data_IF_923034694305
#
_entry.id   IF_923034694305
#
_cell.length_a   1.000
_cell.length_b   1.000
_cell.length_c   1.000
_cell.angle_alpha   90.00
_cell.angle_beta   90.00
_cell.angle_gamma   90.00
#
_symmetry.space_group_name_H-M   'P 1'
#
loop_
_entity.id
_entity.type
_entity.pdbx_description
1 polymer ?
#
# COMPACT_ATOMS: atom_id res chain seq x y z
N UNK A 1 -10.24 -6.08 16.69
CA UNK A 1 -9.65 -6.38 17.99
C UNK A 1 -8.35 -5.65 18.24
N UNK A 2 -7.76 -5.48 19.63
CA UNK A 2 -6.38 -5.66 19.75
C UNK A 2 -6.02 -6.50 20.27
N UNK A 3 -5.34 -7.58 19.99
CA UNK A 3 -4.84 -8.76 20.86
C UNK A 3 -3.30 -8.29 21.39
N UNK A 4 -3.39 -8.50 22.93
CA UNK A 4 -2.22 -8.72 23.35
C UNK A 4 -1.05 -9.34 24.01
N UNK A 5 -0.32 -9.18 23.63
CA UNK A 5 0.27 -10.93 23.82
C UNK A 5 0.77 -11.26 25.25
N UNK A 6 -0.05 -10.32 26.36
CA UNK A 6 -0.05 -10.60 27.93
C UNK A 6 -1.36 -11.32 28.14
N UNK A 7 -2.03 -11.47 26.75
CA UNK A 7 -3.42 -12.33 27.32
C UNK A 7 -3.62 -13.59 26.15
N UNK A 8 -2.90 -13.64 25.04
CA UNK A 8 -2.85 -14.78 24.35
C UNK A 8 -1.44 -15.99 24.83
N UNK A 9 -0.57 -15.77 25.40
CA UNK A 9 0.67 -16.49 25.91
C UNK A 9 0.16 -17.76 26.62
N UNK A 10 -1.22 -17.72 27.33
CA UNK A 10 -1.74 -19.30 27.94
C UNK A 10 -2.34 -20.10 26.79
N UNK A 11 -2.84 -19.53 26.30
CA UNK A 11 -3.67 -20.23 24.55
C UNK A 11 -2.53 -20.74 24.34
N UNK A 12 -1.49 -20.26 23.85
CA UNK A 12 -0.23 -20.51 23.25
C UNK A 12 0.34 -21.62 23.81
N UNK A 13 0.70 -21.46 25.49
CA UNK A 13 1.07 -22.88 25.73
C UNK A 13 0.23 -23.80 25.95
N UNK A 14 -0.82 -23.70 26.01
CA UNK A 14 -1.82 -24.52 26.25
C UNK A 14 -1.78 -25.61 24.56
N UNK A 15 -1.59 -24.84 23.40
CA UNK A 15 -1.59 -25.71 22.05
C UNK A 15 -0.07 -26.21 22.52
N UNK A 16 0.90 -26.17 23.09
CA UNK A 16 1.87 -26.48 22.85
C UNK A 16 1.83 -27.88 23.65
N UNK A 17 1.67 -27.71 24.95
CA UNK A 17 1.20 -28.96 25.60
C UNK A 17 0.25 -29.83 24.84
N UNK A 18 -0.89 -29.28 24.13
CA UNK A 18 -1.59 -30.51 23.04
C UNK A 18 -0.80 -30.92 21.75
N UNK A 19 -0.16 -30.42 21.51
CA UNK A 19 0.88 -30.82 20.30
C UNK A 19 1.88 -31.55 20.81
N UNK A 20 2.61 -31.72 22.26
CA UNK A 20 3.54 -32.54 22.91
C UNK A 20 2.19 -34.25 23.16
N UNK A 21 1.33 -34.03 23.10
CA UNK A 21 0.56 -35.10 23.44
C UNK A 21 0.03 -35.48 21.98
N UNK A 22 -0.28 -35.05 20.98
CA UNK A 22 -0.42 -35.48 19.55
C UNK A 22 1.31 -35.78 19.08
N UNK A 23 2.59 -35.31 19.71
CA UNK A 23 3.41 -36.05 19.12
C UNK A 23 4.54 -34.75 17.85
N UNK A 24 3.80 -33.62 17.55
CA UNK A 24 3.92 -32.80 17.00
C UNK A 24 5.16 -32.06 17.85
N UNK A 25 5.45 -32.00 18.62
CA UNK A 25 6.61 -31.00 19.82
C UNK A 25 6.90 -32.35 20.33
N UNK A 26 7.78 -32.32 20.94
CA UNK A 26 8.90 -32.96 21.87
C UNK A 26 9.65 -32.01 22.63
N UNK A 27 10.06 -33.09 23.61
CA UNK A 27 11.02 -32.94 24.73
C UNK A 27 12.37 -32.99 25.21
N UNK A 28 13.05 -32.08 25.03
CA UNK A 28 14.56 -32.46 24.87
C UNK A 28 15.20 -32.28 26.72
N UNK A 29 16.34 -33.67 27.02
CA UNK A 29 16.89 -33.89 27.97
C UNK A 29 16.67 -32.81 29.41
N UNK A 30 17.44 -31.55 28.65
CA UNK A 30 16.76 -30.27 29.25
C UNK A 30 15.46 -29.43 30.09
N UNK A 31 14.78 -29.56 29.81
CA UNK A 31 13.08 -29.94 29.88
C UNK A 31 13.13 -29.12 28.58
N UNK A 32 13.00 -28.38 28.00
CA UNK A 32 12.80 -27.64 26.73
C UNK A 32 11.91 -28.25 25.51
N UNK A 33 11.05 -27.62 25.51
CA UNK A 33 10.15 -28.13 24.08
C UNK A 33 10.37 -27.62 23.11
N UNK A 34 10.63 -28.53 21.66
CA UNK A 34 11.13 -27.89 20.56
C UNK A 34 9.90 -28.46 19.47
N UNK A 35 10.25 -27.83 18.00
CA UNK A 35 9.58 -28.90 17.12
C UNK A 35 10.75 -28.93 16.37
N UNK A 36 10.74 -30.24 15.64
CA UNK A 36 11.66 -30.57 14.22
C UNK A 36 11.09 -30.25 13.13
N UNK A 37 11.90 -29.42 12.57
CA UNK A 37 11.17 -29.09 10.91
C UNK A 37 12.35 -29.34 9.95
N UNK A 38 13.18 -29.97 10.39
CA UNK A 38 14.29 -30.60 9.41
C UNK A 38 13.66 -31.38 7.98
N UNK A 39 12.73 -31.98 7.98
CA UNK A 39 11.98 -32.82 7.18
C UNK A 39 11.45 -32.04 6.18
N UNK A 40 11.27 -30.90 6.19
CA UNK A 40 10.47 -29.47 5.58
C UNK A 40 11.60 -28.47 5.25
N UNK A 41 12.74 -29.03 5.51
CA UNK A 41 13.91 -27.97 5.10
C UNK A 41 14.38 -26.72 5.95
N UNK A 42 13.76 -26.94 7.48
CA UNK A 42 14.19 -26.15 8.65
C UNK A 42 15.09 -26.76 9.41
N UNK A 43 14.82 -25.47 10.14
CA UNK A 43 15.80 -26.26 11.47
C UNK A 43 14.90 -26.58 12.77
N UNK A 44 15.29 -27.28 13.65
CA UNK A 44 14.99 -27.26 15.18
C UNK A 44 14.29 -25.93 15.76
N UNK A 45 12.96 -25.71 16.18
CA UNK A 45 12.79 -24.31 16.95
C UNK A 45 12.12 -24.87 18.47
N UNK A 46 12.78 -23.87 18.78
CA UNK A 46 12.39 -24.07 20.53
C UNK A 46 10.64 -23.09 20.82
N UNK A 47 9.95 -23.72 21.36
CA UNK A 47 8.60 -23.28 21.78
C UNK A 47 8.08 -23.34 23.08
N UNK A 48 8.82 -23.86 23.63
CA UNK A 48 8.63 -23.35 25.70
C UNK A 48 10.20 -23.82 25.85
N UNK A 49 10.65 -23.06 26.77
CA UNK A 49 11.78 -23.11 27.66
C UNK A 49 11.81 -23.96 28.56
N UNK A 50 12.69 -24.36 28.86
CA UNK A 50 13.19 -25.37 30.50
C UNK A 50 11.85 -25.62 31.58
N UNK A 51 11.73 -23.81 32.01
CA UNK A 51 11.41 -23.03 33.10
C UNK A 51 9.68 -23.54 32.87
N UNK A 52 9.67 -23.63 31.35
CA UNK A 52 8.04 -23.62 31.37
C UNK A 52 7.44 -21.96 30.32
N UNK A 53 8.55 -20.94 30.14
CA UNK A 53 8.69 -19.82 29.92
C UNK A 53 8.09 -19.98 28.44
N UNK A 54 7.15 -19.13 28.04
CA UNK A 54 6.28 -18.87 26.64
C UNK A 54 7.54 -17.98 25.50
N UNK A 55 7.96 -18.55 24.22
CA UNK A 55 8.53 -17.71 23.94
C UNK A 55 7.61 -16.77 22.32
N UNK A 56 8.61 -16.08 21.46
CA UNK A 56 7.70 -15.35 20.92
C UNK A 56 6.64 -16.07 19.75
N UNK A 57 7.35 -16.98 19.59
CA UNK A 57 6.80 -18.66 18.55
C UNK A 57 5.62 -19.00 19.75
N UNK A 58 5.47 -19.28 20.84
CA UNK A 58 4.24 -19.35 21.48
C UNK A 58 3.11 -18.46 21.33
N UNK A 59 3.58 -17.54 22.06
CA UNK A 59 2.46 -16.36 21.81
C UNK A 59 2.07 -15.79 20.40
N UNK A 60 2.77 -16.30 19.67
CA UNK A 60 2.05 -15.91 17.95
C UNK A 60 1.49 -17.38 17.85
N UNK A 61 1.48 -18.12 18.19
CA UNK A 61 0.70 -19.27 17.90
C UNK A 61 -0.52 -19.35 18.54
N UNK A 62 -0.77 -18.81 19.81
CA UNK A 62 -1.79 -17.88 20.48
C UNK A 62 -2.72 -17.15 20.09
N UNK A 63 -1.78 -16.36 19.44
CA UNK A 63 -2.47 -14.96 18.62
C UNK A 63 -3.52 -15.60 17.87
N UNK A 64 -2.59 -16.24 16.42
CA UNK A 64 -3.25 -16.75 15.64
C UNK A 64 -4.34 -17.37 15.50
N UNK A 65 -4.12 -18.21 16.67
CA UNK A 65 -5.66 -19.04 16.87
C UNK A 65 -6.68 -18.21 17.87
N UNK A 66 -6.78 -17.52 18.41
CA UNK A 66 -7.50 -16.33 18.70
C UNK A 66 -7.97 -15.64 17.83
N UNK A 67 -7.21 -15.02 17.09
CA UNK A 67 -7.53 -14.29 16.54
C UNK A 67 -8.69 -14.80 15.16
N UNK A 68 -8.36 -16.21 14.73
CA UNK A 68 -9.22 -16.83 14.08
C UNK A 68 -10.99 -17.73 14.88
N UNK A 69 -10.45 -18.11 15.95
CA UNK A 69 -11.47 -18.28 16.72
C UNK A 69 -12.89 -17.05 17.02
N UNK A 70 -12.18 -16.14 17.20
CA UNK A 70 -12.68 -14.64 17.08
C UNK A 70 -13.47 -14.26 15.49
N UNK A 71 -13.07 -14.59 14.65
CA UNK A 71 -13.48 -14.59 13.38
C UNK A 71 -13.56 -15.85 12.33
N UNK A 72 -14.21 -16.50 12.79
CA UNK A 72 -14.29 -18.12 12.33
C UNK A 72 -14.58 -18.08 10.74
N UNK A 73 -14.66 -17.41 10.30
CA UNK A 73 -15.09 -17.40 8.52
C UNK A 73 -14.27 -16.37 7.86
N UNK A 74 -13.34 -16.65 8.42
CA UNK A 74 -12.07 -16.35 8.00
C UNK A 74 -11.41 -17.03 7.04
N UNK A 75 -10.85 -17.14 5.77
CA UNK A 75 -10.20 -18.19 4.70
C UNK A 75 -9.13 -18.01 5.05
N UNK A 76 -8.20 -17.11 5.40
CA UNK A 76 -6.78 -16.87 5.87
C UNK A 76 -6.51 -15.59 6.35
N UNK A 77 -5.19 -15.05 6.77
CA UNK A 77 -4.68 -14.09 7.49
C UNK A 77 -3.55 -13.50 6.42
N UNK A 78 -3.10 -12.26 6.64
CA UNK A 78 -2.30 -11.56 5.78
C UNK A 78 -1.28 -11.05 7.19
N UNK A 79 -0.43 -10.89 7.35
CA UNK A 79 0.96 -10.98 8.09
C UNK A 79 1.78 -9.37 7.58
N UNK A 80 1.24 -8.27 7.92
CA UNK A 80 1.96 -7.16 7.52
C UNK A 80 3.42 -6.93 8.39
N UNK A 81 4.80 -7.44 7.69
CA UNK A 81 5.56 -7.44 8.95
C UNK A 81 7.16 -7.62 8.17
N UNK A 82 7.99 -6.64 8.09
CA UNK A 82 9.25 -6.65 8.08
C UNK A 82 10.36 -8.24 7.29
N UNK A 83 11.02 -7.79 6.35
CA UNK A 83 11.52 -9.35 5.98
C UNK A 83 12.69 -9.98 7.10
N UNK A 84 12.81 -9.16 7.98
CA UNK A 84 13.71 -9.59 9.13
C UNK A 84 13.06 -10.68 10.10
N UNK A 85 11.77 -10.68 9.72
CA UNK A 85 10.96 -11.77 10.19
C UNK A 85 10.51 -13.16 9.39
N UNK A 86 11.09 -13.32 8.27
CA UNK A 86 10.60 -13.91 7.23
C UNK A 86 10.79 -15.32 7.86
N UNK A 87 11.93 -16.03 7.89
CA UNK A 87 11.88 -17.08 8.88
C UNK A 87 11.22 -17.81 9.96
N UNK A 88 10.82 -16.19 10.60
CA UNK A 88 9.66 -16.51 11.97
C UNK A 88 8.58 -17.16 11.52
N UNK A 89 7.85 -16.31 10.44
CA UNK A 89 6.59 -16.30 9.90
C UNK A 89 6.46 -17.74 8.87
N UNK A 90 7.46 -18.42 8.46
CA UNK A 90 7.50 -19.91 8.08
C UNK A 90 7.43 -20.45 8.82
N UNK A 91 8.30 -20.17 9.59
CA UNK A 91 8.01 -21.13 11.03
C UNK A 91 6.77 -21.49 11.30
N UNK A 92 6.20 -20.30 11.82
CA UNK A 92 5.06 -20.08 12.29
C UNK A 92 3.53 -21.07 11.62
N UNK A 93 3.83 -20.64 10.47
CA UNK A 93 2.50 -21.16 9.67
C UNK A 93 2.73 -22.68 9.93
N UNK A 94 3.55 -23.16 9.37
CA UNK A 94 4.34 -24.53 9.26
C UNK A 94 3.69 -25.35 10.71
N UNK A 95 3.79 -24.58 12.15
CA UNK A 95 3.94 -25.20 13.20
C UNK A 95 2.25 -25.08 13.10
N UNK A 96 1.39 -24.34 12.64
CA UNK A 96 0.02 -23.92 13.22
C UNK A 96 -0.25 -25.31 11.91
N UNK A 97 -0.07 -25.79 10.53
CA UNK A 97 -0.37 -26.85 9.94
C UNK A 97 -0.11 -27.86 10.65
N UNK A 98 1.06 -28.00 11.00
CA UNK A 98 1.15 -29.62 11.96
C UNK A 98 0.39 -30.24 13.15
N UNK A 99 -0.36 -28.54 14.01
CA UNK A 99 -1.50 -28.56 14.69
C UNK A 99 -2.67 -28.76 13.98
N UNK A 100 -3.09 -29.11 12.99
CA UNK A 100 -3.86 -29.03 12.22
C UNK A 100 -4.87 -28.15 11.58
N UNK A 101 -4.03 -27.06 12.03
CA UNK A 101 -4.94 -25.62 11.50
C UNK A 101 -5.24 -25.14 10.31
N UNK A 102 -6.19 -25.57 9.33
CA UNK A 102 -6.31 -26.21 7.79
C UNK A 102 -6.11 -24.50 7.46
N UNK A 103 -6.53 -23.43 7.88
CA UNK A 103 -6.59 -22.14 7.48
C UNK A 103 -5.46 -21.61 7.57
N UNK A 104 -4.38 -22.01 8.70
CA UNK A 104 -3.02 -21.86 7.93
C UNK A 104 -2.43 -21.99 6.56
N UNK A 105 -2.60 -22.80 5.65
CA UNK A 105 -2.11 -22.84 4.38
C UNK A 105 -2.84 -21.22 3.50
N UNK A 106 -3.32 -20.82 3.93
CA UNK A 106 -4.00 -19.00 3.74
C UNK A 106 -3.75 -18.39 4.89
N UNK A 107 -2.58 -18.36 5.04
CA UNK A 107 -1.72 -17.29 6.21
C UNK A 107 -1.13 -16.68 5.37
N UNK A 108 -0.70 -15.58 4.59
CA UNK A 108 0.60 -14.79 3.87
C UNK A 108 1.31 -13.99 4.55
N UNK A 109 2.69 -14.06 4.88
CA UNK A 109 3.47 -13.00 5.50
C UNK A 109 3.63 -12.28 4.19
N UNK A 110 3.07 -11.15 4.62
CA UNK A 110 3.64 -9.62 3.49
C UNK A 110 5.17 -9.34 3.86
N UNK A 111 5.97 -10.40 3.61
CA UNK A 111 7.35 -9.67 3.90
C UNK A 111 7.58 -8.45 3.36
N UNK A 112 7.70 -7.01 4.10
CA UNK A 112 8.40 -5.85 3.42
C UNK A 112 10.00 -5.57 3.90
N UNK A 113 10.31 -4.77 2.99
CA UNK A 113 11.86 -4.41 2.67
C UNK A 113 11.92 -3.42 3.99
N UNK A 114 13.30 -2.93 4.79
CA UNK A 114 13.52 -1.51 5.15
C UNK A 114 13.13 -0.47 4.62
N UNK A 115 12.73 0.45 5.40
CA UNK A 115 13.23 1.60 4.81
C UNK A 115 14.03 2.93 5.36
N UNK A 116 15.04 3.20 4.68
CA UNK A 116 16.56 3.76 5.06
C UNK A 116 15.91 5.63 4.82
N UNK A 117 16.22 6.27 5.72
CA UNK A 117 15.94 8.13 5.48
C UNK A 117 17.68 8.31 4.57
N UNK A 118 17.83 9.36 4.05
CA UNK A 118 19.55 9.80 3.53
C UNK A 118 20.13 10.29 4.84
N UNK A 119 19.61 10.52 5.93
CA UNK A 119 20.21 10.74 6.99
C UNK A 119 20.82 9.61 8.06
N UNK A 120 20.59 8.32 7.27
CA UNK A 120 20.73 7.16 8.08
C UNK A 120 19.63 6.43 8.36
N UNK A 121 19.65 5.33 8.67
CA UNK A 121 18.91 3.99 9.40
C UNK A 121 17.40 4.82 9.90
N UNK A 122 16.99 4.43 10.10
CA UNK A 122 15.79 4.33 10.97
C UNK A 122 15.55 3.30 11.86
N UNK A 123 16.43 3.46 12.99
CA UNK A 123 16.53 2.09 14.17
C UNK A 123 18.23 2.86 15.11
N UNK A 124 17.64 3.20 16.47
CA UNK A 124 18.71 3.46 17.27
C UNK A 124 19.30 1.95 17.73
N UNK A 125 20.86 2.45 18.14
CA UNK A 125 21.26 2.13 19.37
C UNK A 125 22.15 3.10 19.94
N UNK A 126 21.99 4.03 18.96
CA UNK A 126 23.17 5.23 18.90
C UNK A 126 22.24 6.71 19.00
N UNK A 127 21.10 6.22 18.46
CA UNK A 127 20.54 7.79 19.39
C UNK A 127 19.55 8.65 18.06
N UNK A 128 19.50 8.20 17.10
CA UNK A 128 18.68 8.71 15.75
C UNK A 128 17.49 8.24 15.52
N UNK A 129 16.40 8.11 16.05
CA UNK A 129 15.14 7.55 15.36
C UNK A 129 14.37 8.82 15.20
N UNK A 130 14.13 8.62 14.05
CA UNK A 130 12.78 9.25 13.49
C UNK A 130 11.80 8.69 13.48
N UNK A 131 11.08 9.89 14.52
CA UNK A 131 9.78 9.48 15.00
C UNK A 131 8.31 9.38 13.40
N UNK A 132 7.52 8.69 13.24
CA UNK A 132 6.70 8.74 12.19
C UNK A 132 6.13 10.44 11.96
N UNK A 133 5.54 10.78 13.70
CA UNK A 133 4.70 11.93 12.95
C UNK A 133 5.67 12.99 12.98
N UNK A 134 7.40 12.77 12.93
CA UNK A 134 8.00 13.78 12.69
C UNK A 134 8.32 13.74 11.29
N UNK A 135 8.39 12.58 10.74
CA UNK A 135 8.72 12.40 9.28
C UNK A 135 7.35 12.95 8.66
N UNK A 136 6.27 12.86 9.08
CA UNK A 136 5.43 13.48 8.05
C UNK A 136 5.04 15.02 8.59
N UNK A 137 5.56 14.83 9.63
CA UNK A 137 5.48 17.00 9.92
C UNK A 137 6.44 17.59 8.36
N UNK A 138 7.87 16.84 8.93
CA UNK A 138 8.79 17.15 7.49
C UNK A 138 8.02 17.40 6.12
N UNK A 139 7.51 15.89 5.95
CA UNK A 139 6.95 16.00 4.65
C UNK A 139 5.86 17.35 4.11
N UNK A 140 5.03 17.09 5.24
CA UNK A 140 4.28 18.63 4.84
C UNK A 140 4.37 19.64 4.84
N UNK A 141 5.77 20.06 5.31
CA UNK A 141 6.23 21.13 5.52
C UNK A 141 6.96 21.61 4.44
N UNK A 142 7.77 20.37 3.69
CA UNK A 142 8.35 20.22 2.32
C UNK A 142 7.38 20.70 1.04
N UNK A 143 6.03 19.74 1.26
CA UNK A 143 5.04 20.19 0.49
C UNK A 143 4.63 21.61 0.64
N UNK A 144 4.22 22.20 1.87
CA UNK A 144 3.75 23.31 2.07
C UNK A 144 5.06 24.48 1.73
N UNK A 145 6.42 24.44 1.35
CA UNK A 145 7.26 25.04 0.81
C UNK A 145 7.24 24.65 -0.93
N UNK A 146 7.08 24.11 -1.34
CA UNK A 146 7.16 23.73 -2.67
C UNK A 146 5.33 24.15 -3.26
N UNK A 147 4.59 24.29 -2.53
CA UNK A 147 3.65 24.41 -3.19
C UNK A 147 3.20 25.96 -3.09
N UNK A 148 3.75 26.87 -1.99
CA UNK A 148 3.88 28.48 -1.89
C UNK A 148 4.53 28.81 -3.31
N UNK A 149 6.12 28.43 -3.63
CA UNK A 149 6.89 29.06 -4.83
C UNK A 149 6.26 29.05 -6.15
N UNK A 150 5.11 27.89 -6.16
CA UNK A 150 4.62 27.87 -7.69
C UNK A 150 3.43 28.61 -7.86
N UNK A 151 3.27 29.32 -6.67
CA UNK A 151 1.94 30.33 -6.83
C UNK A 151 0.38 29.90 -7.23
N UNK A 152 -0.59 30.08 -7.60
CA UNK A 152 -1.95 29.71 -8.01
C UNK A 152 -2.79 29.25 -6.79
N UNK A 153 -2.40 29.60 -5.47
CA UNK A 153 -3.50 29.65 -4.44
C UNK A 153 -5.08 30.37 -4.50
N UNK A 154 -5.05 31.70 -5.16
CA UNK A 154 -5.51 32.15 -5.10
C UNK A 154 -7.32 32.19 -4.59
N UNK A 155 -7.59 33.06 -4.09
CA UNK A 155 -9.10 32.52 -3.57
C UNK A 155 -9.03 31.30 -2.78
N UNK A 156 -8.15 30.89 -2.26
CA UNK A 156 -8.29 29.59 -1.09
C UNK A 156 -8.29 30.18 0.36
N UNK A 157 -9.03 29.99 1.27
CA UNK A 157 -8.73 30.13 2.79
C UNK A 157 -7.39 29.69 3.15
N UNK A 158 -7.13 30.33 4.34
CA UNK A 158 -5.95 29.39 5.10
C UNK A 158 -5.91 28.39 5.16
N UNK A 159 -7.23 27.87 5.63
CA UNK A 159 -7.62 26.60 6.31
C UNK A 159 -7.67 25.28 5.07
N UNK A 160 -7.81 26.28 4.16
CA UNK A 160 -8.13 25.12 2.67
C UNK A 160 -6.62 24.87 2.36
N UNK A 161 -5.75 26.21 2.35
CA UNK A 161 -4.24 25.58 1.80
C UNK A 161 -3.54 25.00 2.89
N UNK A 162 -4.03 25.16 4.10
CA UNK A 162 -3.38 23.83 5.11
C UNK A 162 -3.66 22.27 4.40
N UNK A 163 -5.31 22.34 4.43
CA UNK A 163 -5.56 21.19 4.05
C UNK A 163 -5.03 20.36 2.70
N UNK A 164 -4.46 21.26 1.62
CA UNK A 164 -4.24 21.04 0.66
C UNK A 164 -2.67 20.49 0.18
N UNK A 165 -1.42 21.24 1.56
CA UNK A 165 -0.46 20.91 1.89
C UNK A 165 -0.81 19.40 2.48
N UNK A 166 -1.31 19.24 3.54
CA UNK A 166 -1.32 17.86 4.15
C UNK A 166 -1.95 16.73 3.12
N UNK A 167 -2.73 17.04 2.37
CA UNK A 167 -2.70 16.28 1.38
C UNK A 167 -1.70 15.82 0.07
N UNK A 168 -1.14 16.48 -0.05
CA UNK A 168 -0.05 16.68 -1.00
C UNK A 168 1.31 15.64 -0.37
N UNK A 169 1.33 16.24 0.99
CA UNK A 169 2.36 15.80 1.71
C UNK A 169 2.22 14.45 1.75
N UNK A 170 1.24 14.40 2.53
CA UNK A 170 0.87 12.46 2.76
C UNK A 170 0.22 11.57 1.37
N UNK A 171 -0.54 12.56 0.38
CA UNK A 171 0.23 11.85 -0.92
C UNK A 171 1.28 11.32 -1.74
N UNK A 172 2.20 12.59 -1.42
CA UNK A 172 3.76 12.41 -1.54
C UNK A 172 4.46 10.87 -0.48
N UNK A 173 4.43 11.03 0.81
CA UNK A 173 4.87 9.54 1.46
C UNK A 173 4.14 8.64 1.46
N UNK A 174 2.76 8.69 1.32
CA UNK A 174 2.39 7.41 0.67
C UNK A 174 2.63 6.62 -0.77
N UNK A 175 2.28 7.43 -1.76
CA UNK A 175 2.62 6.91 -3.02
C UNK A 175 4.33 6.46 -2.81
N UNK A 176 5.05 7.20 -2.53
CA UNK A 176 6.24 7.41 -2.40
C UNK A 176 6.51 5.92 -1.85
N UNK A 177 6.20 5.43 -1.01
CA UNK A 177 6.61 3.91 0.02
C UNK A 177 5.44 2.95 -0.86
N UNK A 178 4.53 3.51 -1.84
CA UNK A 178 3.83 2.05 -2.24
C UNK A 178 4.18 2.00 -3.71
N UNK A 179 5.03 2.81 -4.64
CA UNK A 179 5.48 2.58 -5.84
C UNK A 179 6.23 1.42 -5.63
N UNK A 180 6.84 1.65 -4.80
CA UNK A 180 8.23 0.31 -4.80
C UNK A 180 7.40 -1.25 -4.21
N UNK A 181 8.34 -2.11 -4.83
CA UNK A 181 7.71 -3.78 -4.73
C UNK A 181 8.06 -3.49 -2.54
N UNK A 182 6.97 -4.21 -2.51
CA UNK A 182 6.99 -4.76 -1.14
C UNK A 182 8.17 -5.06 0.03
N UNK A 183 8.95 -6.43 -0.71
CA UNK A 183 9.95 -6.66 -0.25
C UNK A 183 11.75 -6.51 -0.77
N UNK A 184 11.42 -4.91 -1.79
CA UNK A 184 12.81 -3.96 -1.61
C UNK A 184 12.98 -3.25 -0.20
N UNK A 185 14.06 -3.37 0.01
CA UNK A 185 14.75 -2.08 0.71
C UNK A 185 14.66 -1.21 -0.23
N UNK A 186 14.34 0.30 0.61
CA UNK A 186 13.97 1.70 -0.48
C UNK A 186 14.84 2.81 0.43
N UNK A 187 15.54 3.88 -0.09
CA UNK A 187 16.00 4.84 0.45
C UNK A 187 14.47 6.19 0.54
N UNK A 188 14.07 6.73 1.82
CA UNK A 188 12.93 7.46 1.67
C UNK A 188 13.55 8.58 1.41
N UNK A 189 13.32 9.57 0.73
CA UNK A 189 13.55 10.93 0.42
C UNK A 189 12.41 11.83 0.61
N UNK A 190 12.11 12.96 1.89
CA UNK A 190 11.05 13.53 1.95
C UNK A 190 10.77 14.66 0.97
N UNK A 191 12.01 15.08 0.59
CA UNK A 191 12.00 16.15 -0.62
C UNK A 191 11.82 15.74 -1.60
N UNK A 192 11.95 14.15 -2.37
CA UNK A 192 11.95 13.97 -3.58
C UNK A 192 10.69 13.04 -3.66
N UNK A 193 9.89 13.09 -2.04
CA UNK A 193 8.49 12.32 -2.29
C UNK A 193 7.61 13.39 -3.03
N UNK A 194 7.56 14.40 -2.41
CA UNK A 194 6.42 15.62 -2.85
C UNK A 194 6.65 16.19 -4.14
N UNK A 195 7.87 16.05 -4.94
CA UNK A 195 7.89 16.68 -5.93
C UNK A 195 6.61 16.35 -6.93
N UNK A 196 6.69 17.73 -7.63
CA UNK A 196 5.71 17.92 -8.61
C UNK A 196 5.61 17.11 -9.95
N UNK A 197 6.90 16.99 -9.97
CA UNK A 197 7.09 16.41 -11.16
C UNK A 197 8.07 14.60 -10.95
N UNK A 198 8.33 13.54 -12.16
CA UNK A 198 8.28 12.22 -12.08
C UNK A 198 7.40 11.38 -11.16
N UNK A 199 7.96 10.43 -10.94
CA UNK A 199 6.99 9.56 -10.32
C UNK A 199 7.02 9.76 -8.62
N UNK A 200 5.95 10.76 -8.72
CA UNK A 200 5.47 11.02 -7.36
C UNK A 200 3.97 10.95 -7.32
N UNK A 201 3.61 10.86 -6.00
CA UNK A 201 2.00 10.90 -5.83
C UNK A 201 1.41 12.70 -6.14
N UNK A 202 2.28 13.62 -5.57
CA UNK A 202 1.93 14.78 -5.80
C UNK A 202 1.59 14.95 -7.95
N UNK A 203 3.16 14.86 -8.54
CA UNK A 203 2.45 14.54 -9.69
C UNK A 203 1.26 13.74 -10.47
N UNK A 204 0.48 12.45 -9.67
CA UNK A 204 -0.59 12.13 -10.25
C UNK A 204 -1.70 13.27 -9.23
N UNK A 205 -1.68 13.06 -8.40
CA UNK A 205 -2.75 14.56 -7.66
C UNK A 205 -2.66 15.43 -8.51
N UNK A 206 -1.93 16.56 -8.88
CA UNK A 206 -2.12 17.72 -9.56
C UNK A 206 -2.53 17.21 -10.94
N UNK A 207 -2.59 16.48 -11.74
CA UNK A 207 -3.24 15.53 -13.09
C UNK A 207 -4.11 15.15 -12.86
N UNK A 208 -4.96 14.55 -11.53
CA UNK A 208 -6.44 14.79 -11.57
C UNK A 208 -6.76 15.93 -11.38
N UNK A 209 -6.35 17.06 -10.65
CA UNK A 209 -6.91 18.46 -10.46
C UNK A 209 -6.89 19.17 -11.49
N UNK A 210 -5.96 18.85 -12.55
CA UNK A 210 -6.09 19.64 -13.93
C UNK A 210 -7.18 18.90 -14.88
N UNK A 211 -7.44 17.98 -14.58
CA UNK A 211 -8.66 17.22 -15.26
C UNK A 211 -9.99 17.67 -14.86
N UNK A 212 -10.32 17.40 -13.59
CA UNK A 212 -11.16 18.77 -13.18
C UNK A 212 -11.22 19.65 -13.23
N UNK A 213 -10.14 20.51 -13.50
CA UNK A 213 -10.40 21.93 -13.70
C UNK A 213 -10.65 21.55 -15.43
N UNK A 214 -10.29 21.33 -16.41
CA UNK A 214 -10.60 21.21 -17.64
C UNK A 214 -12.02 20.84 -18.04
N UNK A 215 -12.66 19.70 -17.18
CA UNK A 215 -13.97 19.69 -17.31
C UNK A 215 -14.69 20.21 -16.45
N UNK A 216 -14.60 21.15 -15.78
CA UNK A 216 -15.43 22.32 -14.95
C UNK A 216 -15.23 23.41 -16.20
N UNK A 217 -14.77 23.80 -17.13
CA UNK A 217 -14.58 24.67 -17.79
C UNK A 217 -14.63 23.93 -19.36
N UNK A 218 -15.00 22.63 -19.59
CA UNK A 218 -16.04 22.75 -20.86
C UNK A 218 -17.49 22.47 -20.53
N UNK A 219 -17.98 22.44 -19.73
CA UNK A 219 -19.23 22.58 -18.95
C UNK A 219 -20.16 21.12 -18.75
N UNK A 220 -19.37 20.32 -18.81
CA UNK A 220 -19.67 18.90 -18.85
C UNK A 220 -20.74 18.50 -17.82
N UNK A 221 -22.07 18.45 -18.50
CA UNK A 221 -23.15 17.50 -17.54
C UNK A 221 -22.89 16.01 -16.88
N UNK A 222 -23.63 15.51 -16.36
CA UNK A 222 -23.60 14.05 -15.63
C UNK A 222 -24.41 13.30 -16.71
N UNK A 223 -25.09 13.69 -17.71
CA UNK A 223 -25.37 12.55 -18.73
C UNK A 223 -24.72 13.00 -20.13
N UNK A 224 -23.88 12.59 -20.88
CA UNK A 224 -22.91 12.58 -21.93
C UNK A 224 -24.08 11.51 -23.00
N UNK A 225 -23.92 11.36 -24.10
CA UNK A 225 -24.32 10.53 -25.00
C UNK A 225 -22.64 10.19 -25.68
N UNK A 226 -22.63 9.12 -26.12
CA UNK A 226 -21.29 8.18 -26.57
C UNK A 226 -22.10 8.99 -28.04
N UNK A 227 -21.25 9.85 -28.69
CA UNK A 227 -21.15 10.41 -30.42
C UNK A 227 -20.25 9.87 -30.82
N UNK A 228 -20.05 8.97 -32.06
CA UNK A 228 -19.28 7.87 -32.66
C UNK A 228 -18.80 9.07 -33.50
N UNK A 229 -17.13 9.28 -32.89
CA UNK A 229 -16.18 9.71 -33.73
C UNK A 229 -15.01 9.40 -33.61
N UNK A 230 -14.31 9.57 -35.19
CA UNK A 230 -12.32 8.84 -35.06
C UNK A 230 -12.06 9.35 -33.94
N UNK A 231 -11.35 8.37 -33.36
CA UNK A 231 -10.07 8.10 -32.44
C UNK A 231 -8.74 7.99 -33.26
N UNK A 232 -8.18 9.02 -32.84
CA UNK A 232 -6.67 9.36 -33.14
C UNK A 232 -5.68 8.20 -32.41
N UNK A 233 -4.32 8.83 -32.46
CA UNK A 233 -3.47 7.75 -32.21
C UNK A 233 -3.46 7.74 -30.67
N UNK A 234 -3.15 8.94 -30.19
CA UNK A 234 -3.06 9.52 -28.54
C UNK A 234 -4.85 9.12 -27.94
N UNK A 235 -5.54 9.19 -28.29
CA UNK A 235 -6.45 8.69 -27.55
C UNK A 235 -6.99 7.54 -27.70
N UNK A 236 -6.89 6.66 -28.76
CA UNK A 236 -6.49 5.34 -28.16
C UNK A 236 -5.80 4.79 -27.69
N UNK A 237 -4.42 4.82 -27.19
CA UNK A 237 -4.00 4.53 -26.43
C UNK A 237 -4.18 4.67 -24.76
N UNK A 238 -4.72 6.25 -24.45
CA UNK A 238 -5.55 6.15 -23.47
C UNK A 238 -6.38 5.35 -22.89
N UNK A 239 -7.25 4.90 -24.24
CA UNK A 239 -8.48 3.57 -24.31
C UNK A 239 -7.75 2.76 -23.52
N UNK A 240 -6.54 2.09 -24.08
CA UNK A 240 -5.96 0.57 -23.80
C UNK A 240 -5.50 1.04 -22.32
N UNK A 241 -5.02 2.05 -22.11
CA UNK A 241 -4.93 2.02 -20.65
C UNK A 241 -5.91 2.32 -19.55
N UNK A 242 -7.22 2.40 -19.88
CA UNK A 242 -7.96 2.45 -18.74
C UNK A 242 -8.71 1.36 -18.73
N UNK A 243 -8.74 0.87 -20.40
CA UNK A 243 -9.13 -1.16 -19.78
C UNK A 243 -8.53 -1.96 -19.10
N UNK A 244 -6.82 -1.43 -19.10
CA UNK A 244 -6.47 -2.47 -18.05
C UNK A 244 -6.46 -2.33 -16.69
N UNK A 245 -6.70 -1.11 -16.39
CA UNK A 245 -7.54 -0.93 -15.22
C UNK A 245 -7.89 -2.40 -13.95
N UNK A 246 -8.92 -3.07 -14.58
CA UNK A 246 -9.00 -4.10 -13.55
C UNK A 246 -8.24 -5.06 -13.82
N UNK A 247 -7.31 -5.74 -14.53
CA UNK A 247 -6.48 -6.70 -14.48
C UNK A 247 -5.42 -5.95 -13.51
N UNK A 248 -5.07 -4.89 -13.68
CA UNK A 248 -3.68 -4.47 -12.81
C UNK A 248 -4.25 -4.31 -11.54
N UNK A 249 -5.54 -4.24 -11.12
CA UNK A 249 -6.29 -4.24 -9.56
C UNK A 249 -5.95 -5.99 -8.67
N UNK A 250 -6.35 -6.49 -10.34
CA UNK A 250 -6.64 -8.04 -9.85
C UNK A 250 -5.02 -8.85 -9.52
N UNK A 251 -4.45 -8.38 -10.86
CA UNK A 251 -2.77 -8.44 -10.30
C UNK A 251 -2.14 -8.20 -9.03
N UNK A 252 -2.80 -6.67 -8.42
CA UNK A 252 -1.90 -6.01 -7.42
C UNK A 252 -2.14 -7.28 -6.46
N UNK A 253 -3.81 -7.53 -6.18
CA UNK A 253 -4.47 -8.27 -5.32
C UNK A 253 -3.40 -9.72 -5.20
N UNK A 254 -3.25 -10.32 -6.41
CA UNK A 254 -2.69 -11.71 -6.52
C UNK A 254 -1.17 -11.50 -5.86
N UNK A 255 -0.73 -10.41 -6.29
CA UNK A 255 0.80 -10.68 -5.64
C UNK A 255 1.07 -9.79 -4.61
N UNK A 256 -0.06 -9.36 -3.93
CA UNK A 256 0.24 -8.43 -2.78
C UNK A 256 1.07 -7.10 -2.56
N UNK A 257 0.84 -6.59 -3.66
CA UNK A 257 1.97 -5.21 -4.61
C UNK A 257 0.98 -4.35 -4.81
N UNK A 258 0.78 -3.71 -3.88
CA UNK A 258 0.25 -1.93 -4.32
C UNK A 258 1.13 -1.45 -4.90
N UNK A 259 2.61 -1.56 -5.73
CA UNK A 259 3.05 -1.04 -6.73
C UNK A 259 3.15 -1.10 -8.24
N UNK A 260 2.34 -2.25 -8.49
CA UNK A 260 1.42 -2.33 -9.64
C UNK A 260 0.29 -1.20 -9.79
N UNK A 261 0.26 -1.05 -8.64
CA UNK A 261 -1.16 -0.02 -9.17
C UNK A 261 -0.09 1.31 -9.04
N UNK A 262 0.44 1.71 -8.42
CA UNK A 262 0.91 2.85 -8.24
C UNK A 262 1.56 3.43 -9.84
N UNK A 263 2.44 2.16 -10.20
CA UNK A 263 3.17 2.66 -11.33
C UNK A 263 2.30 2.64 -12.64
N UNK A 264 1.04 1.93 -12.25
CA UNK A 264 0.62 2.23 -13.58
C UNK A 264 -0.52 3.44 -13.57
N UNK A 265 -0.70 4.09 -12.36
CA UNK A 265 -1.60 5.23 -12.41
C UNK A 265 -0.52 6.23 -12.66
N UNK A 266 0.58 6.25 -12.51
CA UNK A 266 1.62 7.27 -13.28
C UNK A 266 2.16 6.87 -14.71
N UNK A 267 1.89 5.84 -15.00
CA UNK A 267 1.93 5.78 -16.65
C UNK A 267 0.60 6.07 -17.27
N UNK A 268 -0.78 5.96 -16.64
CA UNK A 268 -1.55 6.47 -17.17
C UNK A 268 -1.89 8.20 -17.25
N UNK A 269 -1.30 9.04 -15.98
CA UNK A 269 -1.23 10.29 -16.13
C UNK A 269 -0.15 10.60 -17.06
N UNK A 270 1.34 10.09 -17.28
CA UNK A 270 1.80 10.56 -18.72
C UNK A 270 1.55 10.48 -19.78
N UNK A 271 0.54 8.99 -19.76
CA UNK A 271 0.08 8.69 -21.32
C UNK A 271 -1.10 10.14 -21.28
N UNK A 272 -1.99 11.07 -19.92
CA UNK A 272 -2.90 11.81 -20.12
C UNK A 272 -2.24 13.14 -20.85
N UNK A 273 -0.93 13.43 -19.88
CA UNK A 273 -0.28 14.11 -20.03
C UNK A 273 0.02 14.56 -21.85
N UNK A 274 0.62 13.67 -22.38
CA UNK A 274 0.97 13.78 -23.70
C UNK A 274 -0.30 13.94 -24.48
N UNK A 275 -1.55 12.87 -24.27
CA UNK A 275 -2.80 13.71 -25.20
C UNK A 275 -3.01 14.92 -25.13
N UNK A 276 -3.42 15.26 -23.93
CA UNK A 276 -3.56 16.89 -23.77
C UNK A 276 -2.69 17.35 -24.25
N UNK A 277 -1.20 17.67 -24.13
CA UNK A 277 -0.42 18.31 -25.22
C UNK A 277 -0.63 18.37 -26.65
N UNK A 278 -0.88 17.45 -27.14
CA UNK A 278 -1.03 16.84 -28.60
C UNK A 278 -2.33 17.50 -28.96
N UNK A 279 -3.13 16.64 -28.38
CA UNK A 279 -4.92 16.94 -29.15
C UNK A 279 -5.55 18.08 -28.32
N UNK A 280 -5.99 18.77 -29.53
CA UNK A 280 -7.36 19.93 -28.77
C UNK A 280 -7.93 19.50 -28.42
N UNK A 281 -8.86 19.98 -26.82
CA UNK A 281 -10.19 19.80 -26.19
C UNK A 281 -11.26 20.76 -26.39
N UNK A 282 -10.47 21.71 -25.83
CA UNK A 282 -11.91 22.69 -25.40
C UNK A 282 -12.41 23.66 -26.70
N UNK A 283 -10.88 23.77 -27.69
CA UNK A 283 -10.66 24.82 -28.58
C UNK A 283 -11.43 23.71 -29.96
N UNK A 284 -11.89 22.72 -29.53
CA UNK A 284 -12.11 21.93 -31.15
C UNK A 284 -13.40 22.26 -31.47
N UNK A 285 -13.19 22.39 -32.65
CA UNK A 285 -14.33 22.36 -33.70
C UNK A 285 -15.48 21.68 -33.97
N UNK A 286 -14.42 20.22 -34.09
CA UNK A 286 -15.91 19.25 -34.25
C UNK A 286 -16.71 19.02 -32.18
N UNK A 287 -17.82 19.26 -32.38
CA UNK A 287 -18.31 19.12 -31.15
C UNK A 287 -18.57 17.41 -30.51
N UNK A 288 -18.84 16.61 -31.90
CA UNK A 288 -18.46 15.27 -31.54
C UNK A 288 -17.13 14.46 -30.61
N UNK A 289 -16.02 15.33 -31.46
CA UNK A 289 -14.64 14.76 -30.97
C UNK A 289 -14.54 15.43 -29.48
N UNK A 290 -14.37 16.95 -29.60
CA UNK A 290 -14.59 17.81 -28.47
C UNK A 290 -15.56 16.97 -27.19
N UNK A 291 -16.85 16.57 -27.26
CA UNK A 291 -17.39 16.01 -26.16
C UNK A 291 -17.07 14.80 -25.79
N UNK A 292 -16.37 13.47 -27.08
CA UNK A 292 -15.72 12.52 -26.71
C UNK A 292 -14.33 12.65 -25.68
N UNK A 293 -13.78 13.93 -26.62
CA UNK A 293 -12.23 14.02 -25.39
C UNK A 293 -12.92 14.25 -23.80
N UNK A 294 -13.92 15.34 -23.75
CA UNK A 294 -14.08 15.48 -22.29
C UNK A 294 -14.34 14.21 -21.47
N UNK A 295 -15.27 12.77 -22.73
CA UNK A 295 -15.65 12.19 -21.56
C UNK A 295 -14.31 11.37 -21.38
N UNK A 296 -13.22 11.15 -22.31
CA UNK A 296 -12.08 10.30 -22.14
C UNK A 296 -11.29 10.88 -20.65
N UNK A 297 -11.02 12.21 -20.64
CA UNK A 297 -10.52 12.97 -19.66
C UNK A 297 -11.20 12.84 -18.55
N UNK A 298 -12.96 12.82 -18.04
CA UNK A 298 -13.66 12.27 -17.19
C UNK A 298 -12.96 10.92 -16.74
N UNK A 299 -13.04 10.20 -17.51
CA UNK A 299 -12.94 8.64 -17.40
C UNK A 299 -11.68 8.37 -16.41
N UNK A 300 -10.46 8.96 -17.28
CA UNK A 300 -9.27 9.19 -16.30
C UNK A 300 -9.00 10.07 -15.13
N UNK A 301 -9.78 10.91 -15.06
CA UNK A 301 -10.15 11.23 -13.29
C UNK A 301 -10.27 10.57 -12.64
N UNK A 302 -11.85 9.74 -12.90
CA UNK A 302 -12.58 8.46 -12.16
C UNK A 302 -11.61 7.42 -11.86
N UNK A 303 -10.46 6.64 -12.89
CA UNK A 303 -9.46 6.03 -12.52
C UNK A 303 -8.52 6.58 -11.73
N UNK A 304 -8.19 7.70 -11.64
CA UNK A 304 -7.05 7.69 -11.07
C UNK A 304 -7.61 8.28 -9.54
N UNK A 305 -8.66 8.95 -9.28
CA UNK A 305 -9.27 8.82 -8.20
C UNK A 305 -9.62 7.79 -7.24
N UNK A 306 -9.95 6.28 -8.28
CA UNK A 306 -10.15 5.22 -7.53
C UNK A 306 -8.86 4.63 -7.11
N UNK A 307 -7.92 4.64 -8.18
CA UNK A 307 -6.75 4.15 -7.91
C UNK A 307 -5.79 4.74 -6.74
N UNK A 308 -6.03 5.71 -6.48
CA UNK A 308 -5.26 7.16 -5.25
C UNK A 308 -6.26 6.11 -4.14
N UNK A 309 -7.14 6.80 -4.24
CA UNK A 309 -8.11 6.00 -3.15
C UNK A 309 -7.98 4.63 -3.00
N UNK A 310 -7.26 3.54 -3.46
CA UNK A 310 -7.17 2.29 -3.20
C UNK A 310 -5.76 2.00 -2.63
N UNK A 311 -4.64 3.39 -2.51
CA UNK A 311 -3.75 3.55 -2.02
C UNK A 311 -4.01 4.26 -0.95
N UNK A 312 -4.87 4.88 -0.46
CA UNK A 312 -5.19 5.49 0.77
C UNK A 312 -4.99 6.82 0.57
N UNK A 313 -4.60 7.40 -0.94
CA UNK A 313 -4.08 8.71 -1.30
C UNK A 313 -5.48 9.69 -1.65
N UNK A 314 -5.78 10.71 -1.10
CA UNK A 314 -6.68 11.32 -1.72
C UNK A 314 -6.27 11.97 -2.42
N UNK A 315 -7.61 12.56 -3.61
CA UNK A 315 -7.20 13.09 -5.64
C UNK A 315 -7.62 14.02 -5.06
N UNK A 316 -7.15 15.57 -4.59
CA UNK A 316 -7.54 16.79 -5.05
C UNK A 316 -8.41 17.22 -6.27
N UNK A 317 -9.58 17.64 -6.24
CA UNK A 317 -9.92 18.47 -7.14
C UNK A 317 -9.54 19.89 -8.07
N UNK A 318 -8.63 20.41 -6.71
CA UNK A 318 -8.20 22.01 -7.43
C UNK A 318 -6.65 21.48 -6.33
N UNK A 319 -5.74 21.99 -7.25
CA UNK A 319 -4.09 21.93 -6.88
C UNK A 319 -3.42 23.03 -7.38
#
# INVERSE_FOLDING_TARGET
>A
KLYYESETFLLGKDQVIEGLKSGVFFKKEDGSVWIDLTSDGLDEKLVLRSDGTAVYMTQDIGTAIDRFNDYKHLSGMVYTVGNEQDYHFKVLFLILQKLGYSWAKNCFHLSYGMVDLPSGKMKSREGTVVDADDLMAEVVEKATELTKERGHLDGLSESDRNLLYDRIGMGGLKYYLLKVDPKKRMLFNPEESVDLTGNTGPFIQYAHARICSLLKKGAVGKSMDILPFELQAEEKELVKCLALYPSIINEAAENYSPALLANYLYELVKQFGHFYQTIPILIEVNQEAKLGRLILSDNVAKVIKSGLNLLGIEAPEKM
#
